data_IF_826153177383
#
_entry.id   IF_826153177383
#
_cell.length_a   1.000
_cell.length_b   1.000
_cell.length_c   1.000
_cell.angle_alpha   90.00
_cell.angle_beta   90.00
_cell.angle_gamma   90.00
#
_symmetry.space_group_name_H-M   'P 1'
#
loop_
_entity.id
_entity.type
_entity.pdbx_description
1 polymer ?
#
# COMPACT_ATOMS: atom_id res chain seq x y z
N UNK A 1 -6.93 3.63 -12.87
CA UNK A 1 -7.88 2.65 -13.47
C UNK A 1 -7.91 1.13 -12.66
N UNK A 2 -6.74 0.82 -11.82
CA UNK A 2 -7.69 -0.13 -11.30
C UNK A 2 -8.80 0.30 -10.16
N UNK A 3 -8.89 1.59 -9.61
CA UNK A 3 -9.95 1.50 -8.62
C UNK A 3 -11.47 2.07 -9.29
N UNK A 4 -11.48 2.66 -10.23
CA UNK A 4 -12.51 2.97 -10.82
C UNK A 4 -11.87 2.98 -12.59
N UNK A 5 -11.95 2.19 -13.24
CA UNK A 5 -11.62 2.27 -14.16
C UNK A 5 -12.72 3.26 -15.62
N UNK A 6 -13.90 3.17 -15.43
CA UNK A 6 -14.80 4.14 -16.29
C UNK A 6 -14.58 5.82 -15.64
N UNK A 7 -14.06 6.11 -14.80
CA UNK A 7 -13.58 7.46 -14.79
C UNK A 7 -12.47 7.87 -14.85
N UNK A 8 -11.39 6.76 -15.13
CA UNK A 8 -10.02 7.32 -15.58
C UNK A 8 -9.53 8.09 -16.29
N UNK A 9 -10.49 8.81 -17.24
CA UNK A 9 -10.13 9.73 -18.31
C UNK A 9 -10.36 10.94 -17.64
N UNK A 10 -11.15 11.02 -17.10
CA UNK A 10 -11.71 12.09 -16.13
C UNK A 10 -10.55 13.00 -15.07
N UNK A 11 -9.10 12.07 -14.71
CA UNK A 11 -8.34 12.37 -13.65
C UNK A 11 -7.09 13.24 -15.04
N UNK A 12 -6.23 13.95 -14.58
CA UNK A 12 -4.72 14.28 -15.05
C UNK A 12 -3.78 14.14 -14.12
N UNK A 13 -2.58 13.72 -14.10
CA UNK A 13 -1.76 13.46 -13.31
C UNK A 13 -0.38 14.12 -13.88
N UNK A 14 0.20 15.39 -12.90
CA UNK A 14 1.49 16.02 -13.43
C UNK A 14 2.47 15.92 -12.43
N UNK A 15 3.82 15.89 -12.73
CA UNK A 15 5.17 15.73 -11.84
C UNK A 15 5.53 17.42 -12.01
N UNK A 16 5.42 17.66 -10.87
CA UNK A 16 6.33 18.85 -10.36
C UNK A 16 7.77 18.98 -10.63
N UNK A 17 8.58 19.48 -10.67
CA UNK A 17 9.73 19.51 -11.18
C UNK A 17 10.76 20.17 -9.91
N UNK A 18 10.14 20.33 -8.99
CA UNK A 18 10.66 21.16 -7.94
C UNK A 18 11.74 20.83 -7.14
N UNK A 19 12.62 21.01 -6.26
CA UNK A 19 13.57 20.29 -5.17
C UNK A 19 12.66 19.87 -3.90
N UNK A 20 11.57 20.38 -3.70
CA UNK A 20 11.19 20.08 -2.36
C UNK A 20 10.95 18.67 -1.83
N UNK A 21 11.56 18.71 -0.58
CA UNK A 21 11.87 17.06 -0.04
C UNK A 21 10.71 16.65 0.77
N UNK A 22 9.56 17.60 1.06
CA UNK A 22 8.21 17.05 1.38
C UNK A 22 7.40 17.20 0.32
N UNK A 23 6.61 15.64 0.88
CA UNK A 23 5.56 15.69 -0.29
C UNK A 23 4.28 16.65 -0.33
N UNK A 24 3.89 16.93 -1.26
CA UNK A 24 3.05 17.77 -1.69
C UNK A 24 2.36 17.67 -2.52
N UNK A 25 0.95 18.53 -3.02
CA UNK A 25 0.18 18.20 -3.44
C UNK A 25 -0.73 19.57 -3.86
N UNK A 26 -1.20 19.68 -5.00
CA UNK A 26 -2.26 20.28 -5.51
C UNK A 26 -3.37 19.68 -6.56
N UNK A 27 -4.29 20.08 -5.98
CA UNK A 27 -5.71 19.38 -6.61
C UNK A 27 -7.00 21.10 -6.92
N UNK A 28 -6.70 21.09 -8.69
CA UNK A 28 -7.88 21.79 -9.15
C UNK A 28 -9.01 21.09 -10.32
N UNK A 29 -9.71 21.77 -10.62
CA UNK A 29 -10.63 21.59 -11.78
C UNK A 29 -9.76 22.66 -12.98
N UNK A 30 -9.51 21.49 -14.26
CA UNK A 30 -9.33 22.32 -15.37
C UNK A 30 -9.85 21.41 -16.57
N UNK A 31 -10.49 22.16 -17.36
CA UNK A 31 -11.09 21.92 -18.69
C UNK A 31 -12.03 20.90 -18.53
N UNK A 32 -12.55 20.76 -17.50
CA UNK A 32 -13.81 19.83 -16.86
C UNK A 32 -12.96 18.09 -16.45
N UNK A 33 -11.99 18.38 -15.80
CA UNK A 33 -10.87 17.49 -15.43
C UNK A 33 -10.48 17.51 -14.23
N UNK A 34 -10.41 17.07 -13.43
CA UNK A 34 -9.58 16.79 -12.08
C UNK A 34 -8.11 16.86 -12.36
N UNK A 35 -7.27 17.74 -12.12
CA UNK A 35 -5.29 17.95 -12.02
C UNK A 35 -5.20 17.93 -11.10
N UNK A 36 -4.13 17.09 -10.74
CA UNK A 36 -3.81 16.71 -9.67
C UNK A 36 -2.26 16.79 -9.85
N UNK A 37 -1.91 17.83 -8.96
CA UNK A 37 -0.20 17.57 -9.40
C UNK A 37 0.26 17.48 -8.16
N UNK A 38 2.01 16.62 -8.41
CA UNK A 38 2.54 16.56 -6.80
C UNK A 38 4.02 16.46 -7.29
N UNK A 39 4.98 16.54 -5.97
CA UNK A 39 6.15 16.45 -6.50
C UNK A 39 6.55 15.20 -6.28
N UNK A 40 5.91 13.94 -6.07
CA UNK A 40 6.07 12.37 -6.59
C UNK A 40 5.29 11.80 -6.79
N UNK A 41 5.26 10.18 -7.20
CA UNK A 41 4.17 9.60 -7.16
C UNK A 41 3.30 9.48 -5.74
N UNK A 42 3.67 9.45 -4.90
CA UNK A 42 2.99 8.88 -3.69
C UNK A 42 2.01 10.46 -3.53
N UNK A 43 2.98 11.26 -3.40
CA UNK A 43 1.95 13.04 -3.37
C UNK A 43 1.07 12.92 -4.41
N UNK A 44 1.13 12.24 -5.71
CA UNK A 44 -0.28 12.35 -6.80
C UNK A 44 -1.28 11.13 -6.07
N UNK A 45 -0.85 9.71 -5.83
CA UNK A 45 -1.82 9.45 -5.03
C UNK A 45 -2.38 9.70 -3.83
N UNK A 46 -1.78 10.42 -2.85
CA UNK A 46 -2.41 10.80 -1.51
C UNK A 46 -3.64 12.40 -2.05
N UNK A 47 -2.99 13.15 -3.53
CA UNK A 47 -3.96 14.27 -4.08
C UNK A 47 -5.36 13.35 -4.60
N UNK A 48 -5.25 12.51 -5.16
CA UNK A 48 -6.55 11.59 -5.30
C UNK A 48 -7.19 11.42 -4.62
N UNK A 49 -6.44 10.81 -3.51
CA UNK A 49 -7.66 9.89 -2.36
C UNK A 49 -8.00 11.15 -1.41
N UNK A 50 -7.75 12.35 -1.32
CA UNK A 50 -8.02 13.62 -0.63
C UNK A 50 -9.47 13.95 -1.62
N UNK A 51 -8.94 13.60 -3.16
CA UNK A 51 -10.50 13.78 -3.90
C UNK A 51 -11.15 13.22 -3.95
N UNK A 52 -10.87 12.13 -3.38
CA UNK A 52 -12.00 10.62 -3.04
C UNK A 52 -12.61 11.21 -1.73
N UNK A 53 -12.28 11.46 -0.91
CA UNK A 53 -12.64 11.36 0.38
C UNK A 53 -13.49 12.66 0.50
N UNK A 54 -13.45 13.81 -0.30
CA UNK A 54 -13.45 15.14 0.06
C UNK A 54 -14.63 15.75 -0.65
N UNK A 55 -14.71 15.42 -1.88
CA UNK A 55 -15.59 15.79 -3.03
C UNK A 55 -16.49 14.47 -3.33
N UNK A 56 -15.42 13.43 -3.81
CA UNK A 56 -16.74 12.14 -4.09
C UNK A 56 -17.37 11.36 -2.57
N UNK A 57 -17.01 12.20 -1.20
CA UNK A 57 -17.51 11.37 -0.23
C UNK A 57 -17.48 9.74 -0.74
N UNK A 58 -16.03 9.51 -0.83
CA UNK A 58 -15.56 7.51 -1.14
C UNK A 58 -14.65 7.52 -0.18
N UNK A 59 -14.16 6.41 0.20
CA UNK A 59 -13.28 5.86 0.83
C UNK A 59 -13.02 4.37 0.26
N UNK A 60 -11.54 4.34 0.12
CA UNK A 60 -10.60 2.86 -0.56
C UNK A 60 -10.18 2.60 0.82
N UNK A 61 -10.91 1.32 0.93
CA UNK A 61 -10.30 0.43 2.34
C UNK A 61 -9.55 -0.71 1.76
N UNK A 62 -8.67 -1.17 2.47
CA UNK A 62 -7.98 -2.31 1.80
C UNK A 62 -8.66 -3.63 2.59
N UNK A 63 -9.29 -3.71 3.52
CA UNK A 63 -10.14 -4.42 3.96
C UNK A 63 -11.32 -4.88 3.34
N UNK A 64 -12.10 -3.74 3.06
CA UNK A 64 -13.57 -4.34 2.06
C UNK A 64 -12.77 -4.60 0.59
N UNK A 65 -14.34 -5.52 0.49
CA UNK A 65 -13.99 -6.09 -0.92
C UNK A 65 -15.02 -5.28 -1.99
N UNK A 66 -15.34 -4.41 -1.63
CA UNK A 66 -16.33 -3.04 -1.98
C UNK A 66 -15.82 -2.75 -2.88
N UNK A 67 -16.15 -2.69 -4.40
CA UNK A 67 -15.77 -1.83 -5.52
C UNK A 67 -16.28 0.30 -5.10
N UNK A 68 -14.75 0.87 -5.15
CA UNK A 68 -15.36 1.90 -5.13
C UNK A 68 -16.23 2.76 -5.84
N UNK A 69 -17.03 3.43 -4.95
CA UNK A 69 -18.21 3.97 -5.47
C UNK A 69 -18.15 5.09 -5.91
N UNK A 70 -18.39 5.32 -7.20
CA UNK A 70 -18.09 7.13 -7.65
C UNK A 70 -19.58 7.78 -7.97
N UNK A 71 -19.26 9.10 -7.89
CA UNK A 71 -21.07 9.68 -8.07
C UNK A 71 -20.63 10.17 -9.97
N UNK A 72 -22.40 10.17 -10.35
CA UNK A 72 -22.27 10.19 -11.53
C UNK A 72 -21.42 11.14 -12.23
N UNK A 73 -21.35 12.50 -11.54
CA UNK A 73 -20.83 13.82 -12.12
C UNK A 73 -19.96 13.84 -11.15
N UNK A 74 -18.43 13.60 -11.25
CA UNK A 74 -17.53 14.23 -10.88
C UNK A 74 -17.82 16.07 -10.01
N UNK A 75 -17.71 15.57 -9.11
CA UNK A 75 -17.67 17.60 -8.39
C UNK A 75 -16.80 18.03 -8.81
N UNK A 76 -16.57 19.57 -9.03
CA UNK A 76 -15.14 20.29 -9.25
C UNK A 76 -14.46 20.91 -7.98
N UNK A 77 -13.98 21.44 -7.80
CA UNK A 77 -12.41 22.01 -7.43
C UNK A 77 -12.77 23.51 -7.57
N UNK A 78 -13.69 23.92 -7.28
CA UNK A 78 -13.90 25.35 -7.61
C UNK A 78 -12.74 26.31 -6.68
N UNK A 79 -11.74 25.81 -5.53
CA UNK A 79 -10.76 26.80 -5.38
C UNK A 79 -9.78 25.58 -4.96
N UNK A 80 -8.93 26.11 -5.63
CA UNK A 80 -7.44 25.31 -5.74
C UNK A 80 -6.76 24.91 -4.34
N UNK A 81 -7.01 23.38 -3.86
CA UNK A 81 -6.56 22.76 -2.58
C UNK A 81 -5.12 22.88 -2.72
N UNK A 82 -3.63 23.00 -1.92
CA UNK A 82 -2.73 23.01 -1.84
C UNK A 82 -2.05 22.34 -0.51
N UNK A 83 -1.77 21.39 -0.35
CA UNK A 83 -1.71 20.94 0.81
C UNK A 83 -0.36 19.60 0.89
N UNK A 84 0.67 19.89 2.22
CA UNK A 84 1.79 19.66 2.24
C UNK A 84 1.81 18.38 3.42
N UNK A 85 2.73 17.44 2.92
CA UNK A 85 3.03 16.34 4.56
C UNK A 85 3.66 17.48 5.32
N UNK A 86 3.36 16.95 7.05
CA UNK A 86 3.54 17.46 7.88
C UNK A 86 5.13 16.53 8.31
N UNK A 87 5.07 15.40 7.95
CA UNK A 87 6.48 14.53 8.38
C UNK A 87 6.77 13.82 6.76
N UNK A 88 8.32 14.01 7.04
CA UNK A 88 8.93 12.96 5.87
C UNK A 88 8.37 11.67 5.46
N UNK A 89 8.94 10.65 6.32
CA UNK A 89 8.70 9.72 6.71
C UNK A 89 7.57 8.98 7.29
N UNK A 90 6.60 8.52 6.99
CA UNK A 90 5.34 7.79 7.44
C UNK A 90 5.27 6.18 7.09
N UNK A 91 5.54 5.62 8.06
CA UNK A 91 5.96 4.09 8.76
C UNK A 91 4.53 3.74 8.57
N UNK A 92 4.73 2.44 8.06
CA UNK A 92 3.21 1.76 8.46
C UNK A 92 3.69 0.23 8.81
N UNK A 93 3.19 -0.42 9.72
CA UNK A 93 3.00 -2.02 10.00
C UNK A 93 3.91 -2.31 10.30
N UNK A 94 3.62 -2.68 12.06
CA UNK A 94 4.99 -3.81 12.75
C UNK A 94 4.67 -5.13 12.08
N UNK A 95 5.18 -6.11 12.64
CA UNK A 95 5.42 -7.25 12.49
C UNK A 95 4.38 -8.27 12.79
N UNK A 96 3.47 -8.18 13.95
CA UNK A 96 2.53 -9.17 14.64
C UNK A 96 1.47 -9.27 13.39
N UNK A 97 1.17 -7.87 13.04
CA UNK A 97 0.11 -7.55 11.89
C UNK A 97 0.06 -8.59 10.84
N UNK A 98 1.03 -8.94 10.31
CA UNK A 98 1.30 -10.34 9.38
C UNK A 98 0.69 -11.31 9.79
N UNK A 99 1.08 -11.90 11.06
CA UNK A 99 0.48 -13.33 11.84
C UNK A 99 -1.23 -12.95 11.96
N UNK A 100 -1.65 -11.76 11.95
CA UNK A 100 -2.89 -11.79 12.61
C UNK A 100 -4.03 -12.02 11.16
N UNK A 101 -3.34 -10.94 10.10
CA UNK A 101 -4.54 -10.71 9.33
C UNK A 101 -4.04 -11.08 7.46
N UNK A 102 -3.08 -11.46 7.54
CA UNK A 102 -2.28 -11.47 6.30
C UNK A 102 -1.47 -12.85 5.89
N UNK A 103 -1.52 -13.98 7.01
CA UNK A 103 -1.19 -14.90 6.71
C UNK A 103 -1.01 -16.10 5.39
N UNK A 104 -2.37 -15.94 4.81
CA UNK A 104 -2.97 -16.98 3.73
C UNK A 104 -3.22 -15.44 2.71
N UNK A 105 -2.63 -14.44 2.53
CA UNK A 105 -2.93 -13.59 1.52
C UNK A 105 -2.38 -13.90 0.37
N UNK A 106 -2.90 -13.59 -0.91
CA UNK A 106 -2.90 -14.17 -2.27
C UNK A 106 -2.48 -12.72 -2.51
N UNK A 107 -1.45 -12.41 -3.95
CA UNK A 107 -1.55 -10.99 -4.23
C UNK A 107 -2.56 -9.88 -4.41
N UNK A 108 -3.77 -10.72 -4.88
CA UNK A 108 -4.56 -9.43 -5.12
C UNK A 108 -5.11 -8.57 -3.97
N UNK A 109 -4.54 -9.25 -2.55
CA UNK A 109 -4.71 -8.50 -1.31
C UNK A 109 -3.68 -7.63 -1.21
N UNK A 110 -1.98 -8.25 -1.30
CA UNK A 110 -1.52 -7.44 -1.33
C UNK A 110 -1.58 -6.11 -2.21
N UNK A 111 -1.62 -6.11 -3.24
CA UNK A 111 -2.00 -5.45 -4.58
C UNK A 111 -3.05 -4.25 -3.74
N UNK A 112 -3.93 -4.55 -3.59
CA UNK A 112 -4.80 -3.42 -2.62
C UNK A 112 -4.27 -2.88 -1.82
N UNK A 113 -3.31 -3.35 -0.59
CA UNK A 113 -3.06 -3.06 0.43
C UNK A 113 -1.87 -1.88 0.07
N UNK A 114 -1.52 -2.09 -0.72
CA UNK A 114 -0.23 -1.24 -1.78
C UNK A 114 -0.88 -0.26 -2.21
N UNK A 115 -2.44 -0.42 -3.29
CA UNK A 115 -2.66 0.95 -3.78
C UNK A 115 -2.80 1.61 -2.68
N UNK A 116 -3.52 0.86 -1.24
CA UNK A 116 -4.21 1.69 0.14
C UNK A 116 -2.95 2.55 0.52
N UNK A 117 -1.83 1.60 0.63
CA UNK A 117 -0.82 2.98 1.47
C UNK A 117 -0.47 3.61 0.55
N UNK A 118 -0.46 3.74 -0.73
CA UNK A 118 -0.24 4.96 -1.95
C UNK A 118 -1.00 5.85 -1.83
N UNK A 119 -2.35 5.61 -1.62
CA UNK A 119 -3.73 6.53 -1.56
C UNK A 119 -3.18 7.36 0.12
N UNK A 120 -2.70 6.54 0.71
CA UNK A 120 -2.82 7.34 2.39
C UNK A 120 -0.97 7.90 2.59
N UNK A 121 -0.64 7.94 2.02
CA UNK A 121 1.06 8.81 1.50
C UNK A 121 2.02 7.75 2.56
N UNK A 122 1.96 6.53 2.64
CA UNK A 122 2.90 5.49 3.48
C UNK A 122 4.14 5.42 2.33
N UNK A 123 5.18 5.92 2.96
CA UNK A 123 6.74 6.09 2.62
C UNK A 123 7.53 4.55 3.31
N UNK A 124 7.28 4.32 3.72
CA UNK A 124 8.37 3.14 4.53
C UNK A 124 7.60 2.20 5.12
N UNK A 125 7.07 1.49 4.17
CA UNK A 125 6.48 -0.08 5.10
C UNK A 125 7.35 -1.03 5.02
N UNK A 126 6.80 -1.57 5.88
CA UNK A 126 7.17 -2.71 6.52
C UNK A 126 7.44 -4.04 5.85
N UNK A 127 8.44 -4.58 5.16
CA UNK A 127 8.25 -5.10 3.92
C UNK A 127 8.95 -6.95 4.19
N UNK A 128 8.80 -7.17 5.43
CA UNK A 128 9.10 -8.52 5.77
C UNK A 128 8.16 -9.85 5.28
N UNK A 129 7.47 -9.61 4.74
CA UNK A 129 6.96 -11.28 3.86
C UNK A 129 7.43 -11.88 2.78
N UNK A 130 7.88 -12.86 3.01
CA UNK A 130 8.57 -13.65 1.97
C UNK A 130 9.85 -14.03 1.92
N UNK A 131 10.58 -13.67 3.63
CA UNK A 131 12.07 -14.12 3.42
C UNK A 131 12.17 -15.49 4.06
N UNK A 132 11.42 -16.11 3.74
CA UNK A 132 11.20 -17.63 4.09
C UNK A 132 11.45 -18.48 2.99
N UNK A 133 11.18 -17.96 1.98
CA UNK A 133 10.82 -18.51 0.62
C UNK A 133 12.44 -17.90 0.17
N UNK A 134 13.68 -17.60 0.55
CA UNK A 134 14.89 -16.49 0.46
C UNK A 134 15.78 -17.59 1.61
N UNK A 135 15.19 -17.89 2.76
CA UNK A 135 15.98 -18.22 3.08
C UNK A 135 16.08 -19.73 2.96
N UNK A 136 14.68 -20.55 2.60
CA UNK A 136 14.59 -22.06 1.87
C UNK A 136 15.73 -22.04 0.38
N UNK A 137 15.58 -20.88 -0.15
CA UNK A 137 16.55 -21.04 -1.70
C UNK A 137 18.21 -21.40 -0.78
N UNK A 138 18.50 -20.18 -0.08
CA UNK A 138 19.86 -20.33 0.66
C UNK A 138 20.44 -21.40 1.49
N UNK A 139 19.75 -22.18 2.17
CA UNK A 139 20.11 -23.11 3.08
C UNK A 139 20.51 -24.53 2.23
N UNK A 140 19.20 -24.64 1.19
CA UNK A 140 19.11 -25.89 0.39
C UNK A 140 20.51 -25.71 -0.47
N UNK A 141 20.70 -24.53 -1.20
CA UNK A 141 22.25 -24.21 -1.67
C UNK A 141 23.37 -24.59 -1.15
N UNK A 142 23.07 -24.12 0.41
CA UNK A 142 24.12 -24.48 1.56
C UNK A 142 24.31 -26.17 2.13
N UNK A 143 22.84 -27.10 1.48
CA UNK A 143 23.60 -28.06 1.43
C UNK A 143 22.61 -28.91 2.55
N UNK A 144 21.66 -28.06 3.33
CA UNK A 144 20.41 -28.76 4.17
C UNK A 144 18.99 -29.37 3.02
N UNK A 145 18.62 -30.46 3.73
CA UNK A 145 17.67 -31.11 3.10
C UNK A 145 16.04 -30.35 3.14
N UNK A 146 15.11 -30.27 2.44
CA UNK A 146 13.58 -30.07 2.28
C UNK A 146 13.15 -29.86 4.00
N UNK A 147 13.23 -30.97 4.31
CA UNK A 147 12.76 -31.30 5.60
C UNK A 147 13.25 -30.65 6.61
N UNK A 148 14.70 -30.43 6.79
CA UNK A 148 15.58 -29.94 7.81
C UNK A 148 14.99 -28.03 8.05
N UNK A 149 14.84 -27.41 6.38
CA UNK A 149 14.41 -26.38 6.11
C UNK A 149 13.20 -26.38 6.65
N UNK A 150 12.37 -26.94 6.26
CA UNK A 150 11.08 -26.55 6.77
C UNK A 150 10.65 -26.82 8.12
N UNK A 151 11.25 -28.24 8.77
CA UNK A 151 11.41 -28.29 10.13
C UNK A 151 11.65 -27.17 11.13
N UNK A 152 12.32 -26.08 10.15
CA UNK A 152 12.83 -25.04 11.37
C UNK A 152 11.77 -24.08 11.44
N UNK A 153 11.08 -23.71 10.35
CA UNK A 153 10.14 -22.77 10.47
C UNK A 153 9.02 -23.22 10.90
N UNK A 154 7.71 -22.21 12.01
CA UNK A 154 6.68 -22.27 12.09
C UNK A 154 5.62 -22.41 11.00
N UNK A 155 4.73 -22.76 11.29
CA UNK A 155 3.46 -22.61 10.69
C UNK A 155 3.18 -21.41 10.01
N UNK A 156 2.57 -20.77 8.51
CA UNK A 156 2.30 -19.63 8.15
C UNK A 156 1.42 -17.85 8.78
N UNK A 157 0.74 -18.89 10.06
CA UNK A 157 0.02 -18.23 11.13
C UNK A 157 1.22 -17.44 12.03
N UNK A 158 2.27 -18.46 12.24
CA UNK A 158 3.36 -17.48 13.70
C UNK A 158 4.57 -16.96 12.92
N UNK A 159 4.90 -17.59 11.45
CA UNK A 159 6.13 -16.55 10.80
C UNK A 159 6.55 -15.41 11.85
N UNK A 160 5.76 -14.32 11.63
CA UNK A 160 5.75 -13.16 12.61
C UNK A 160 6.27 -13.33 13.72
N UNK A 161 6.60 -14.11 15.19
CA UNK A 161 6.70 -14.08 15.81
C UNK A 161 7.93 -14.98 16.05
N UNK A 162 8.04 -16.24 14.75
CA UNK A 162 9.28 -16.65 14.83
C UNK A 162 10.37 -15.87 13.88
N UNK A 163 10.04 -15.02 12.81
CA UNK A 163 10.99 -13.73 12.77
C UNK A 163 11.67 -12.77 13.68
N UNK A 164 10.74 -12.78 14.88
CA UNK A 164 11.33 -11.75 16.12
C UNK A 164 11.62 -12.57 17.38
N UNK A 165 11.79 -14.10 16.98
CA UNK A 165 12.78 -15.02 18.03
C UNK A 165 12.04 -15.20 19.04
N UNK A 166 10.78 -15.00 18.89
CA UNK A 166 9.54 -15.34 20.09
C UNK A 166 8.83 -16.61 20.40
N UNK A 167 9.42 -17.66 19.22
CA UNK A 167 8.72 -19.11 18.94
C UNK A 167 9.54 -19.85 17.95
N UNK A 168 10.08 -20.73 18.32
CA UNK A 168 11.04 -21.93 18.05
C UNK A 168 9.95 -23.01 18.05
N UNK A 169 9.86 -23.83 16.76
CA UNK A 169 9.48 -25.20 16.58
C UNK A 169 8.10 -25.24 17.07
N UNK A 170 7.28 -23.83 17.30
CA UNK A 170 5.72 -24.16 18.13
C UNK A 170 5.07 -24.44 17.47
N UNK A 171 4.91 -24.90 16.46
CA UNK A 171 3.78 -25.26 15.09
C UNK A 171 3.97 -26.19 14.17
N UNK A 172 3.09 -27.02 13.41
CA UNK A 172 3.25 -27.24 12.36
C UNK A 172 4.64 -26.62 11.47
N UNK A 173 5.10 -27.37 10.76
CA UNK A 173 6.34 -27.03 9.84
C UNK A 173 5.64 -26.34 8.75
N UNK A 174 6.45 -25.69 7.78
CA UNK A 174 6.22 -25.03 6.61
C UNK A 174 5.01 -25.89 5.59
#
# INVERSE_FOLDING_TARGET
ERLFPQHAHSFQFQLLTDSVDIDRFTLESDNGKILIKGNNRNSLAVGLNHYLKYYCQTHVSWYASDSVVMPAQLPEVETPVILRSKCKNRFFLNYCTFGYSMPYWKWSDWERLIDWMALNGVTMPLAITGQESIWYKVWTEMGLSDEEVRTYFTGPAHLPWHRMSNVDYWQSPL
#
